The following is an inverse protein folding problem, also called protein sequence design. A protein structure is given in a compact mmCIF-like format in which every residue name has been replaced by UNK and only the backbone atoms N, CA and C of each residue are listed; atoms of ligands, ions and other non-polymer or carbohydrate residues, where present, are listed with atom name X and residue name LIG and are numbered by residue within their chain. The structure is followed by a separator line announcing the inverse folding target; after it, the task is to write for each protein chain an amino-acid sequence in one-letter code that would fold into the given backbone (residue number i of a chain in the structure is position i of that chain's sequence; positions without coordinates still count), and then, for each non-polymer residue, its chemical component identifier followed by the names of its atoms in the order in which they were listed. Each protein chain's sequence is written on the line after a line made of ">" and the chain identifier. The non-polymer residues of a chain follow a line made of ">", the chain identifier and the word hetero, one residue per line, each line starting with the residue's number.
data_IF_952191813423
#
_entry.id   IF_952191813423
#
_cell.length_a   1.000
_cell.length_b   1.000
_cell.length_c   1.000
_cell.angle_alpha   90.00
_cell.angle_beta   90.00
_cell.angle_gamma   90.00
#
_symmetry.space_group_name_H-M   'P 1'
#
loop_
_entity.id
_entity.type
_entity.pdbx_description
1 polymer ?
#
# COMPACT_ATOMS: atom_id res chain seq x y z
N UNK A 1 12.89 3.05 18.26
CA UNK A 1 13.58 3.29 16.84
C UNK A 1 13.42 4.15 16.38
N UNK A 2 13.92 5.55 16.06
CA UNK A 2 14.01 7.00 15.69
C UNK A 2 14.29 6.61 13.79
N UNK A 3 12.31 6.12 12.94
CA UNK A 3 12.20 6.86 11.78
C UNK A 3 12.48 7.95 11.06
N UNK A 4 13.70 8.11 9.98
CA UNK A 4 13.64 9.22 9.89
C UNK A 4 12.83 9.43 8.56
N UNK A 5 12.26 10.57 8.51
CA UNK A 5 11.81 10.99 6.93
C UNK A 5 12.06 10.11 5.78
N UNK A 6 13.27 9.86 5.24
CA UNK A 6 13.57 9.32 4.05
C UNK A 6 13.32 7.58 4.29
N UNK A 7 13.33 6.87 5.77
CA UNK A 7 13.13 5.87 5.84
C UNK A 7 11.28 5.57 5.96
N UNK A 8 10.84 6.56 6.24
CA UNK A 8 9.36 6.66 6.56
C UNK A 8 9.00 6.41 4.59
N UNK A 9 9.32 7.45 3.97
CA UNK A 9 9.07 7.70 2.80
C UNK A 9 9.39 6.36 1.85
N UNK A 10 10.91 5.24 2.46
CA UNK A 10 11.08 4.15 1.33
C UNK A 10 10.35 2.98 1.92
N UNK A 11 9.93 3.22 3.16
CA UNK A 11 8.30 2.26 3.86
C UNK A 11 7.38 2.90 2.92
N UNK A 12 7.02 3.63 3.22
CA UNK A 12 5.66 4.21 2.13
C UNK A 12 5.93 3.45 0.43
N UNK A 13 6.86 3.88 -0.09
CA UNK A 13 7.29 3.00 -1.60
C UNK A 13 7.39 1.42 -1.61
N UNK A 14 7.44 0.95 -0.12
CA UNK A 14 7.44 -0.64 -0.50
C UNK A 14 5.98 -0.87 -0.29
N UNK A 15 5.15 -0.18 0.77
CA UNK A 15 4.12 -0.21 0.77
C UNK A 15 3.30 -0.45 -0.55
N UNK A 16 3.31 1.22 -1.26
CA UNK A 16 2.15 0.86 -2.35
C UNK A 16 3.37 -0.04 -4.04
N UNK A 17 4.81 -0.29 -3.76
CA UNK A 17 4.46 -1.77 -4.30
C UNK A 17 3.92 -2.90 -4.15
N UNK A 18 4.00 -3.65 -2.82
CA UNK A 18 3.03 -4.36 -2.47
C UNK A 18 1.49 -4.31 -2.80
N UNK A 19 1.37 -3.13 -2.28
CA UNK A 19 -0.24 -2.93 -3.24
C UNK A 19 -0.41 -3.35 -4.37
N UNK A 20 0.61 -2.68 -5.15
CA UNK A 20 0.25 -2.99 -6.49
C UNK A 20 0.39 -4.59 -7.02
N UNK A 21 1.37 -5.59 -6.53
CA UNK A 21 1.10 -6.74 -6.44
C UNK A 21 0.10 -7.26 -6.28
N UNK A 22 -0.15 -6.88 -4.78
CA UNK A 22 -1.75 -7.48 -4.40
C UNK A 22 -2.82 -7.14 -5.06
N UNK A 23 -3.13 -5.73 -5.45
CA UNK A 23 -4.00 -5.86 -6.45
C UNK A 23 -4.37 -6.20 -7.93
N UNK A 24 -3.17 -7.05 -8.35
CA UNK A 24 -2.81 -7.25 -9.50
C UNK A 24 -2.93 -8.90 -9.68
N UNK A 25 -2.36 -9.40 -8.73
CA UNK A 25 -3.15 -11.00 -8.51
C UNK A 25 -4.32 -10.99 -8.19
N UNK A 26 -4.65 -10.03 -7.38
CA UNK A 26 -6.11 -10.61 -6.57
C UNK A 26 -7.19 -10.31 -8.15
N UNK A 27 -6.65 -9.31 -8.84
CA UNK A 27 -7.22 -9.61 -10.51
C UNK A 27 -7.19 -10.42 -11.18
N UNK A 28 -6.20 -10.89 -11.58
CA UNK A 28 -6.47 -12.25 -11.95
C UNK A 28 -6.94 -13.66 -11.60
N UNK A 29 -7.61 -13.29 -10.38
CA UNK A 29 -8.30 -14.47 -9.52
C UNK A 29 -9.93 -14.15 -9.81
N UNK A 30 -10.20 -13.00 -10.13
CA UNK A 30 -11.63 -12.22 -10.32
C UNK A 30 -12.38 -12.56 -11.67
N UNK A 31 -12.89 -13.20 -11.30
CA UNK A 31 -13.85 -13.29 -12.77
C UNK A 31 -15.10 -12.08 -13.19
N UNK A 32 -15.88 -11.45 -12.17
CA UNK A 32 -16.10 -10.21 -12.40
C UNK A 32 -15.34 -9.03 -13.07
N UNK A 33 -16.05 -8.48 -14.06
CA UNK A 33 -15.55 -7.89 -15.10
C UNK A 33 -15.08 -6.36 -14.05
N UNK A 34 -16.12 -5.90 -13.44
CA UNK A 34 -16.43 -4.99 -12.83
C UNK A 34 -15.42 -4.77 -11.98
N UNK A 35 -15.36 -5.49 -11.32
CA UNK A 35 -14.59 -6.07 -10.21
C UNK A 35 -12.85 -5.76 -10.08
N UNK A 36 -12.86 -6.92 -11.51
CA UNK A 36 -11.32 -6.97 -12.49
C UNK A 36 -11.00 -5.42 -12.70
N UNK A 37 -11.72 -4.90 -13.19
CA UNK A 37 -11.11 -3.21 -13.45
C UNK A 37 -10.82 -2.17 -12.41
N UNK A 38 -11.84 -2.83 -11.35
CA UNK A 38 -11.76 -1.79 -10.06
C UNK A 38 -10.27 -2.18 -9.58
N UNK A 39 -10.13 -3.30 -9.24
CA UNK A 39 -8.40 -3.72 -8.86
C UNK A 39 -7.63 -3.23 -9.49
N UNK A 40 -7.84 -3.04 -11.25
CA UNK A 40 -6.92 -2.56 -12.07
C UNK A 40 -6.55 -1.35 -11.99
N UNK A 41 -7.69 -0.27 -11.62
CA UNK A 41 -7.48 1.08 -11.37
C UNK A 41 -6.80 1.34 -9.67
N UNK A 42 -6.81 0.35 -9.18
CA UNK A 42 -6.22 0.13 -7.89
C UNK A 42 -4.80 0.23 -8.28
N UNK A 43 -3.85 -0.73 -9.05
CA UNK A 43 -2.72 -0.95 -9.45
C UNK A 43 -2.31 0.33 -9.99
N UNK A 44 -2.76 1.01 -11.01
CA UNK A 44 -2.30 2.37 -11.32
C UNK A 44 -2.53 3.21 -10.03
N UNK A 45 -3.59 3.81 -9.29
CA UNK A 45 -3.36 4.77 -8.34
C UNK A 45 -2.15 4.48 -7.40
N UNK A 46 -1.86 3.21 -6.84
CA UNK A 46 -0.83 2.76 -6.11
C UNK A 46 0.57 2.98 -6.71
N UNK A 47 0.70 2.31 -8.11
CA UNK A 47 1.52 3.22 -8.78
C UNK A 47 1.99 4.65 -8.85
N UNK A 48 0.95 5.36 -9.05
CA UNK A 48 1.10 6.90 -9.16
C UNK A 48 1.31 7.44 -7.83
N UNK A 49 1.37 6.91 -6.39
CA UNK A 49 1.75 6.91 -5.21
C UNK A 49 3.14 6.68 -5.56
N UNK A 50 3.74 5.65 -5.66
CA UNK A 50 4.83 5.43 -5.84
C UNK A 50 5.80 6.28 -6.41
N UNK A 51 5.02 6.79 -7.39
CA UNK A 51 5.91 8.11 -7.90
C UNK A 51 6.12 9.01 -7.39
N UNK A 52 5.14 9.40 -7.04
CA UNK A 52 5.02 10.82 -6.25
C UNK A 52 6.02 10.32 -4.94
N UNK A 53 5.97 9.46 -3.98
CA UNK A 53 6.83 9.37 -2.77
C UNK A 53 8.22 9.47 -3.12
N UNK A 54 8.65 8.88 -4.21
CA UNK A 54 10.09 8.87 -4.75
C UNK A 54 10.43 10.81 -4.89
N UNK A 55 9.52 11.10 -5.91
CA UNK A 55 10.09 12.78 -6.02
C UNK A 55 9.67 13.70 -4.78
N UNK A 56 9.50 12.59 -3.73
CA UNK A 56 9.60 13.62 -2.63
C UNK A 56 10.46 13.39 -1.51
N UNK A 57 11.03 12.12 -1.80
CA UNK A 57 12.47 11.54 -1.49
C UNK A 57 13.67 12.11 -2.04
N UNK A 58 13.36 12.64 -2.95
CA UNK A 58 14.71 13.22 -4.10
C UNK A 58 14.61 14.85 -3.64
N UNK A 59 13.37 15.65 -3.50
CA UNK A 59 13.24 16.80 -3.85
C UNK A 59 13.16 17.59 -2.13
N UNK A 60 12.43 16.78 -1.37
CA UNK A 60 12.33 17.29 -0.25
C UNK A 60 13.19 16.65 1.14
N UNK A 61 13.51 17.64 2.41
CA UNK A 61 14.31 17.16 3.19
C UNK A 61 13.24 17.72 4.60
N UNK A 62 12.06 18.45 4.61
CA UNK A 62 11.41 18.81 5.79
C UNK A 62 9.71 18.89 4.74
N UNK A 63 8.97 18.06 5.87
CA UNK A 63 7.84 17.22 5.69
C UNK A 63 6.73 18.01 6.32
N UNK A 64 7.46 18.75 7.82
CA UNK A 64 6.22 19.15 8.55
C UNK A 64 6.02 18.14 9.72
N UNK A 65 6.07 16.63 9.72
CA UNK A 65 5.61 15.48 10.74
C UNK A 65 7.19 15.09 10.92
N UNK A 66 8.01 15.79 11.14
CA UNK A 66 8.92 15.15 11.70
C UNK A 66 8.98 14.56 13.50
N UNK A 67 8.44 15.48 13.81
CA UNK A 67 8.26 15.09 15.26
C UNK A 67 6.77 14.87 15.54
N UNK A 68 6.24 14.46 14.53
CA UNK A 68 4.63 13.26 14.93
C UNK A 68 4.92 12.35 15.73
N UNK A 69 5.07 12.25 16.65
CA UNK A 69 4.92 10.95 17.79
C UNK A 69 3.67 9.87 17.67
N UNK A 70 2.52 10.21 16.79
CA UNK A 70 1.07 9.47 16.23
C UNK A 70 1.80 8.41 14.87
N UNK A 71 2.92 9.11 14.27
CA UNK A 71 3.14 9.03 13.12
C UNK A 71 4.54 7.71 13.33
N UNK A 72 5.07 8.53 14.46
CA UNK A 72 6.29 7.38 14.74
C UNK A 72 5.71 6.14 15.37
N UNK A 73 4.64 6.36 16.56
CA UNK A 73 3.75 5.10 16.89
C UNK A 73 3.51 4.08 15.91
N UNK A 74 2.50 5.02 14.83
CA UNK A 74 2.04 4.02 14.08
C UNK A 74 3.20 2.97 12.86
N UNK A 75 3.97 4.05 12.80
CA UNK A 75 5.59 3.15 11.87
C UNK A 75 6.25 1.91 12.79
N UNK A 76 6.09 2.11 13.89
CA UNK A 76 6.35 1.35 14.81
C UNK A 76 5.96 -0.15 15.34
N UNK A 77 4.31 0.17 15.55
CA UNK A 77 3.20 -0.74 15.78
C UNK A 77 2.51 -1.38 14.48
N UNK A 78 2.60 -0.61 13.92
CA UNK A 78 1.59 -1.18 12.29
C UNK A 78 2.64 -1.44 10.90
N UNK A 79 3.79 -0.97 10.94
CA UNK A 79 4.39 -1.80 9.76
C UNK A 79 5.51 -2.39 9.77
N UNK A 80 6.08 -3.28 11.28
CA UNK A 80 6.38 -4.41 10.89
C UNK A 80 5.87 -5.25 10.68
N UNK A 81 4.53 -5.37 10.27
CA UNK A 81 4.34 -6.44 9.50
C UNK A 81 3.64 -6.32 8.23
N UNK A 82 2.89 -7.55 7.37
CA UNK A 82 2.94 -7.18 6.21
C UNK A 82 1.40 -6.43 5.92
N UNK A 83 1.01 -5.25 5.09
CA UNK A 83 0.12 -4.34 5.55
C UNK A 83 -0.98 -4.96 4.77
N UNK A 84 -0.92 -5.64 3.57
CA UNK A 84 -1.66 -6.45 2.66
C UNK A 84 -1.35 -8.31 3.45
N UNK A 85 -2.67 -8.54 3.35
CA UNK A 85 -2.70 -10.22 4.07
C UNK A 85 -2.22 -10.62 3.06
N UNK A 86 -2.16 -12.14 3.15
CA UNK A 86 -1.63 -13.00 1.90
C UNK A 86 -2.85 -13.38 1.41
N UNK A 87 -2.39 -13.59 -0.22
CA UNK A 87 -3.73 -13.79 -1.29
C UNK A 87 -4.49 -14.65 -0.84
N UNK A 88 -4.23 -15.74 -0.87
CA UNK A 88 -4.65 -17.21 -0.26
C UNK A 88 -5.64 -16.87 0.87
N UNK A 89 -5.47 -16.18 1.98
CA UNK A 89 -6.35 -15.85 3.15
C UNK A 89 -7.73 -14.90 2.40
N UNK A 90 -7.39 -13.72 1.70
CA UNK A 90 -8.23 -13.07 0.73
C UNK A 90 -9.20 -14.20 0.08
N UNK A 91 -8.78 -14.69 -1.00
CA UNK A 91 -9.00 -15.10 -1.72
C UNK A 91 -10.48 -16.35 -0.91
N UNK A 92 -9.94 -17.11 0.17
CA UNK A 92 -10.56 -18.02 0.87
C UNK A 92 -11.76 -17.31 1.44
N UNK A 93 -11.50 -15.55 1.21
CA UNK A 93 -13.35 -15.41 2.18
C UNK A 93 -13.98 -14.74 1.11
N UNK A 94 -13.46 -14.25 -0.23
CA UNK A 94 -14.34 -14.34 -1.57
C UNK A 94 -15.72 -14.87 -2.07
N UNK A 95 -15.88 -15.97 -1.45
CA UNK A 95 -16.95 -16.66 -1.60
C UNK A 95 -18.39 -16.19 -1.03
N UNK A 96 -18.15 -14.97 -0.41
CA UNK A 96 -19.26 -14.15 0.07
C UNK A 96 -19.23 -12.89 -0.87
N UNK A 97 -18.60 -12.44 -1.51
CA UNK A 97 -18.51 -11.48 -2.64
C UNK A 97 -19.60 -12.14 -3.66
N UNK A 98 -20.44 -12.16 -3.86
CA UNK A 98 -21.43 -12.44 -4.80
C UNK A 98 -22.57 -11.42 -4.75
N UNK A 99 -21.72 -10.43 -5.54
CA UNK A 99 -22.14 -8.94 -5.88
C UNK A 99 -23.55 -8.75 -5.94
N UNK A 100 -23.80 -7.58 -4.87
CA UNK A 100 -25.10 -6.85 -4.62
C UNK A 100 -25.93 -7.42 -5.45
#
# INVERSE_FOLDING_TARGET
>A
MVVTNSELLELSIKVEREGQRFYAELASHIDDPKVREFLSLMVKEEAAHEIHFKKMLETENDFGWENDEALKKLVAECFQTDIFPPLEETLSQLPRFEGL
#
